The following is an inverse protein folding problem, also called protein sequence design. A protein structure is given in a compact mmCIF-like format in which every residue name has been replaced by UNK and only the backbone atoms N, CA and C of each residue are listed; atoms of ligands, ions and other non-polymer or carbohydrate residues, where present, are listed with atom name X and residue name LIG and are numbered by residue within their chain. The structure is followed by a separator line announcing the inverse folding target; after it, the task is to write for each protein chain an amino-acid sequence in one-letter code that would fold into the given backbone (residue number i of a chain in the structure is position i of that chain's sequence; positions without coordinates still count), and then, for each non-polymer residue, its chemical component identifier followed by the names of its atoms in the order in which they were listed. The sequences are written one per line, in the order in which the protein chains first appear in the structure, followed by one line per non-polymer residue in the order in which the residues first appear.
data_IF_246668026648
#
_entry.id   IF_246668026648
#
_cell.length_a   1.000
_cell.length_b   1.000
_cell.length_c   1.000
_cell.angle_alpha   90.00
_cell.angle_beta   90.00
_cell.angle_gamma   90.00
#
_symmetry.space_group_name_H-M   'P 1'
#
loop_
_entity.id
_entity.type
_entity.pdbx_description
1 polymer ?
#
# COMPACT_ATOMS: atom_id res chain seq x y z
N UNK A 1 -20.22 -18.07 12.62
CA UNK A 1 -20.49 -16.62 12.37
C UNK A 1 -20.05 -15.93 13.58
N UNK A 2 -18.91 -15.23 13.23
CA UNK A 2 -17.79 -14.53 13.87
C UNK A 2 -18.86 -13.05 13.90
N UNK A 3 -19.50 -12.66 14.69
CA UNK A 3 -20.27 -11.25 15.05
C UNK A 3 -19.00 -9.86 14.64
N UNK A 4 -18.91 -9.20 13.51
CA UNK A 4 -18.15 -8.02 13.48
C UNK A 4 -18.12 -7.43 14.70
N UNK A 5 -17.37 -7.26 15.27
CA UNK A 5 -17.69 -6.60 17.07
C UNK A 5 -16.44 -4.77 16.54
N UNK A 6 -16.19 -4.42 15.62
CA UNK A 6 -15.56 -3.67 15.56
C UNK A 6 -15.99 -2.32 15.66
N UNK A 7 -16.44 -1.93 16.65
CA UNK A 7 -16.72 -0.55 17.56
C UNK A 7 -15.79 0.69 16.89
N UNK A 8 -14.72 0.79 16.12
CA UNK A 8 -13.97 1.73 16.14
C UNK A 8 -14.10 2.09 14.58
N UNK A 9 -14.29 3.22 14.20
CA UNK A 9 -14.12 3.61 12.65
C UNK A 9 -12.93 3.14 12.21
N UNK A 10 -13.65 2.86 10.72
CA UNK A 10 -12.01 1.71 10.27
C UNK A 10 -10.88 2.89 9.84
N UNK A 11 -10.89 4.00 9.75
CA UNK A 11 -9.71 5.37 9.96
C UNK A 11 -9.18 5.89 10.96
N UNK A 12 -10.06 5.56 11.90
CA UNK A 12 -9.39 5.86 13.41
C UNK A 12 -7.83 5.74 13.45
N UNK A 13 -7.04 6.42 14.16
CA UNK A 13 -5.77 5.55 14.52
C UNK A 13 -5.32 4.69 15.06
N UNK A 14 -4.58 3.79 15.14
CA UNK A 14 -4.05 2.62 16.53
C UNK A 14 -4.81 1.37 15.95
N UNK A 15 -4.34 0.39 16.73
CA UNK A 15 -4.44 -1.26 16.69
C UNK A 15 -5.46 -1.27 17.35
N UNK A 16 -6.14 -2.61 16.18
CA UNK A 16 -7.26 -3.24 16.85
C UNK A 16 -7.32 -4.41 16.59
N UNK A 17 -7.62 -5.52 17.44
CA UNK A 17 -7.47 -7.33 17.78
C UNK A 17 -8.95 -6.91 16.78
N UNK A 18 -8.71 -7.59 15.64
CA UNK A 18 -9.88 -8.08 15.19
C UNK A 18 -10.23 -9.54 14.77
N UNK A 19 -9.24 -10.22 14.84
CA UNK A 19 -9.05 -12.14 15.58
C UNK A 19 -8.11 -12.60 16.19
N UNK A 20 -8.03 -13.64 17.06
CA UNK A 20 -6.63 -13.77 17.72
C UNK A 20 -5.52 -14.12 16.49
N UNK A 21 -4.49 -12.98 16.73
CA UNK A 21 -3.24 -12.77 16.09
C UNK A 21 -3.50 -11.82 15.30
N UNK A 22 -4.75 -11.53 14.72
CA UNK A 22 -4.51 -10.47 13.74
C UNK A 22 -5.29 -9.54 14.10
N UNK A 23 -4.16 -8.28 13.84
CA UNK A 23 -4.39 -6.83 13.78
C UNK A 23 -4.50 -5.84 12.42
N UNK A 24 -5.85 -5.24 12.96
CA UNK A 24 -5.89 -3.89 11.68
C UNK A 24 -5.26 -3.13 12.31
N UNK A 25 -4.31 -2.26 10.94
CA UNK A 25 -3.56 -1.22 11.48
C UNK A 25 -3.78 -0.06 10.64
N UNK A 26 -4.76 0.92 10.84
CA UNK A 26 -5.11 1.89 9.91
C UNK A 26 -3.83 2.88 9.70
N UNK A 27 -3.02 3.07 8.02
CA UNK A 27 -2.32 4.31 7.65
C UNK A 27 -2.73 5.38 7.68
N UNK A 28 -2.47 6.89 7.46
CA UNK A 28 -3.01 7.70 6.60
C UNK A 28 -2.39 7.94 5.58
N UNK A 29 -3.12 8.60 4.48
CA UNK A 29 -2.88 8.94 3.26
C UNK A 29 -2.70 10.20 2.99
N UNK A 30 -1.76 10.23 1.96
CA UNK A 30 -2.01 11.66 1.45
C UNK A 30 -3.02 12.39 1.52
N UNK A 31 -3.54 14.08 1.90
CA UNK A 31 -4.42 14.83 0.95
C UNK A 31 -5.95 14.61 2.15
N UNK A 32 -6.86 15.16 1.60
CA UNK A 32 -8.32 14.94 2.12
C UNK A 32 -9.17 13.94 1.36
N UNK A 33 -9.38 13.65 0.90
CA UNK A 33 -9.95 12.20 -0.52
C UNK A 33 -10.31 10.96 0.53
N UNK A 34 -9.33 9.99 0.77
CA UNK A 34 -9.60 9.26 1.58
C UNK A 34 -8.64 9.09 3.19
N UNK A 35 -9.36 9.16 4.32
CA UNK A 35 -8.42 9.12 5.27
C UNK A 35 -7.54 8.14 6.00
N UNK A 36 -7.80 6.94 5.52
CA UNK A 36 -6.28 6.03 6.05
C UNK A 36 -6.33 4.87 4.65
N UNK A 37 -5.67 4.09 4.49
CA UNK A 37 -5.30 2.63 4.47
C UNK A 37 -5.22 1.78 5.00
N UNK A 38 -5.70 0.43 5.35
CA UNK A 38 -5.93 -0.44 6.31
C UNK A 38 -4.95 -1.33 5.97
N UNK A 39 -3.89 -1.84 6.86
CA UNK A 39 -2.85 -2.51 6.43
C UNK A 39 -3.20 -3.80 8.10
N UNK A 40 -3.28 -5.62 7.39
CA UNK A 40 -3.54 -6.23 8.37
C UNK A 40 -2.05 -6.94 8.85
N UNK A 41 -2.05 -6.93 10.20
CA UNK A 41 -0.86 -7.71 10.40
C UNK A 41 -1.23 -8.93 11.17
N UNK A 42 -0.81 -9.52 10.50
CA UNK A 42 -0.91 -11.59 11.31
C UNK A 42 0.58 -11.96 11.89
N UNK A 43 0.25 -11.62 13.08
CA UNK A 43 1.67 -11.91 14.15
C UNK A 43 1.43 -13.75 14.48
N UNK A 44 2.50 -14.08 14.11
CA UNK A 44 3.35 -15.42 14.77
C UNK A 44 4.19 -15.09 15.87
N UNK A 45 4.76 -16.65 16.59
CA UNK A 45 5.88 -16.23 17.83
C UNK A 45 6.81 -15.58 17.38
N UNK A 46 7.51 -15.18 15.67
CA UNK A 46 8.84 -15.10 15.71
C UNK A 46 8.24 -14.11 14.69
N UNK A 47 7.85 -13.62 13.91
CA UNK A 47 7.18 -12.79 12.65
C UNK A 47 6.14 -12.53 12.30
N UNK A 48 6.14 -11.32 11.43
CA UNK A 48 4.53 -11.13 11.55
C UNK A 48 4.73 -10.70 9.65
N UNK A 49 3.49 -11.22 9.38
CA UNK A 49 2.78 -11.30 8.06
C UNK A 49 1.83 -9.86 7.87
N UNK A 50 2.11 -9.23 6.89
CA UNK A 50 1.48 -7.70 6.55
C UNK A 50 0.63 -8.12 5.25
N UNK A 51 -0.60 -7.82 4.95
CA UNK A 51 -1.64 -7.69 4.37
C UNK A 51 -1.71 -6.23 3.84
N UNK A 52 -1.29 -6.01 2.64
CA UNK A 52 -0.89 -4.07 2.47
C UNK A 52 0.66 -3.68 3.30
N UNK A 53 0.43 -2.59 2.69
CA UNK A 53 1.99 -1.63 3.07
C UNK A 53 1.85 -0.28 3.85
N UNK A 54 0.81 0.30 3.23
CA UNK A 54 1.17 2.10 3.26
C UNK A 54 1.23 2.47 2.12
N UNK A 55 0.90 4.10 1.94
CA UNK A 55 1.84 4.46 1.09
C UNK A 55 2.78 5.11 1.88
N UNK A 56 4.14 5.38 0.90
CA UNK A 56 5.60 6.05 0.99
C UNK A 56 5.37 7.44 1.65
N UNK A 57 4.95 7.72 2.90
CA UNK A 57 5.02 8.77 3.59
C UNK A 57 5.68 8.36 5.08
N UNK A 58 6.50 9.65 5.60
CA UNK A 58 6.99 9.82 6.69
C UNK A 58 5.93 9.39 7.61
N UNK A 59 5.02 9.75 7.88
CA UNK A 59 4.00 9.61 9.03
C UNK A 59 3.03 8.37 8.69
N UNK A 60 2.79 7.44 7.63
CA UNK A 60 2.72 6.35 7.33
C UNK A 60 3.31 5.16 8.03
N UNK A 61 5.07 5.47 7.45
CA UNK A 61 6.06 4.58 8.11
C UNK A 61 5.81 4.47 9.32
N UNK A 62 5.93 5.68 10.38
CA UNK A 62 5.97 5.67 11.57
C UNK A 62 4.87 5.55 11.87
N UNK A 63 3.58 5.65 11.44
CA UNK A 63 2.22 5.12 12.22
C UNK A 63 2.49 3.32 11.77
N UNK A 64 2.81 2.64 11.24
CA UNK A 64 3.44 1.57 10.69
C UNK A 64 4.60 0.88 11.91
N UNK A 65 5.24 1.48 12.36
CA UNK A 65 6.40 1.01 13.00
C UNK A 65 5.77 1.56 14.78
N UNK A 66 4.85 2.26 15.02
CA UNK A 66 4.26 2.68 16.13
C UNK A 66 2.81 1.28 16.29
N UNK A 67 2.23 0.59 15.13
CA UNK A 67 1.55 -0.98 15.29
C UNK A 67 2.17 -1.56 15.31
N UNK A 68 3.26 -1.76 14.90
CA UNK A 68 3.93 -3.12 15.12
C UNK A 68 4.33 -2.96 16.18
N UNK A 69 5.07 -2.14 16.87
CA UNK A 69 5.46 -2.23 18.46
C UNK A 69 4.11 -2.43 19.54
N UNK A 70 2.94 -2.08 18.85
CA UNK A 70 2.13 -2.29 19.78
C UNK A 70 1.46 -3.75 19.91
N UNK A 71 1.71 -4.36 18.60
CA UNK A 71 1.24 -6.07 18.26
C UNK A 71 2.54 -6.60 18.79
N UNK A 72 4.34 -5.71 19.30
CA UNK A 72 5.20 -6.75 20.09
C UNK A 72 6.07 -6.91 18.57
N UNK A 73 6.06 -6.25 18.08
CA UNK A 73 7.29 -6.91 16.21
C UNK A 73 7.61 -5.24 16.20
N UNK A 74 8.86 -5.50 15.52
CA UNK A 74 9.83 -4.39 14.81
C UNK A 74 9.53 -4.25 13.45
N UNK A 75 9.81 -3.50 12.27
CA UNK A 75 9.70 -3.58 11.13
C UNK A 75 10.47 -4.60 10.58
N UNK A 76 11.65 -4.63 10.98
CA UNK A 76 12.69 -6.12 11.06
C UNK A 76 12.50 -7.29 11.25
N UNK A 77 11.01 -7.41 11.74
CA UNK A 77 10.34 -8.60 11.76
C UNK A 77 9.30 -9.10 10.46
N UNK A 78 9.23 -8.17 10.26
CA UNK A 78 8.10 -8.40 9.12
C UNK A 78 8.59 -9.39 7.56
N UNK A 79 8.47 -10.53 7.51
CA UNK A 79 8.91 -11.49 6.81
C UNK A 79 8.23 -11.52 5.73
N UNK A 80 7.04 -11.02 5.23
CA UNK A 80 6.40 -11.14 4.33
C UNK A 80 5.21 -9.54 4.09
N UNK A 81 4.93 -9.69 2.53
CA UNK A 81 3.66 -8.35 2.29
C UNK A 81 2.79 -9.71 0.90
N UNK A 82 1.69 -9.30 2.05
CA UNK A 82 0.95 -9.68 0.74
C UNK A 82 0.04 -9.08 0.23
N UNK A 83 0.52 -8.47 -0.92
CA UNK A 83 -0.37 -6.70 -1.44
C UNK A 83 -1.46 -7.31 -1.86
N UNK A 84 -2.61 -6.95 -1.67
CA UNK A 84 -4.10 -6.76 -2.03
C UNK A 84 -4.40 -6.71 -3.73
N UNK A 85 -3.77 -5.37 -4.42
CA UNK A 85 -3.86 -5.11 -5.78
C UNK A 85 -2.74 -3.60 -5.81
N UNK A 86 -2.31 -3.00 -7.36
CA UNK A 86 -1.01 -2.42 -7.56
C UNK A 86 -1.26 -1.07 -7.44
N UNK A 87 -2.02 -0.58 -5.91
CA UNK A 87 -1.77 1.09 -5.73
C UNK A 87 -0.74 1.09 -4.79
N UNK A 88 -0.64 2.29 -5.11
CA UNK A 88 0.63 2.95 -4.06
C UNK A 88 0.55 2.91 -2.67
N UNK A 89 -1.17 3.50 -2.25
CA UNK A 89 -1.27 2.92 -0.70
C UNK A 89 -1.34 1.84 -0.21
N UNK A 90 -1.34 0.63 -1.44
CA UNK A 90 -1.17 -0.50 -0.50
C UNK A 90 0.50 -1.47 -0.92
N UNK A 91 0.77 -1.23 -2.15
CA UNK A 91 2.21 -1.94 -2.62
C UNK A 91 3.40 -1.20 -2.67
N UNK A 92 3.40 0.69 -2.33
CA UNK A 92 5.18 0.89 -2.57
C UNK A 92 5.56 1.07 -1.67
N UNK A 93 5.41 1.19 -0.34
CA UNK A 93 5.97 1.14 1.08
C UNK A 93 6.72 -0.62 1.40
N UNK A 94 5.96 -1.21 0.70
CA UNK A 94 6.42 -3.09 0.91
C UNK A 94 7.50 -2.79 0.19
N UNK A 95 7.79 -2.04 -1.20
CA UNK A 95 8.81 -2.41 -1.43
C UNK A 95 10.60 -1.82 -0.85
N UNK A 96 9.45 -0.34 -0.80
CA UNK A 96 10.91 0.29 0.50
C UNK A 96 10.99 -0.51 1.89
N UNK A 97 10.16 -0.92 2.66
CA UNK A 97 11.06 -1.97 3.78
C UNK A 97 11.44 -3.08 3.36
N UNK A 98 10.71 -3.84 2.39
CA UNK A 98 12.25 -4.56 1.40
C UNK A 98 13.73 -4.87 1.37
N UNK A 99 13.64 -3.30 0.54
CA UNK A 99 15.18 -2.76 0.62
C UNK A 99 16.09 -2.41 1.56
N UNK A 100 15.41 -2.55 3.21
CA UNK A 100 16.16 -2.28 4.45
C UNK A 100 16.46 -3.45 4.84
N UNK A 101 15.51 -4.56 5.08
CA UNK A 101 14.87 -6.05 5.79
C UNK A 101 14.75 -7.04 5.11
N UNK A 102 14.54 -6.88 3.71
CA UNK A 102 14.81 -8.37 2.82
C UNK A 102 13.55 -9.01 2.98
N UNK A 103 12.69 -8.44 3.52
CA UNK A 103 11.03 -9.28 3.59
C UNK A 103 10.52 -9.35 2.39
N UNK A 104 9.80 -10.68 2.14
CA UNK A 104 9.13 -11.05 0.37
C UNK A 104 8.68 -10.12 0.34
N UNK A 105 8.07 -10.03 -1.02
CA UNK A 105 6.72 -8.93 -1.39
C UNK A 105 6.04 -9.82 -2.14
N UNK A 106 4.68 -9.88 -1.87
CA UNK A 106 3.59 -10.97 -3.00
C UNK A 106 2.38 -10.83 -3.64
N UNK A 107 2.44 -10.45 -4.32
CA UNK A 107 0.86 -10.15 -5.08
C UNK A 107 0.08 -10.83 -6.31
N UNK A 108 -0.93 -10.45 -6.40
CA UNK A 108 -1.76 -11.81 -7.55
C UNK A 108 -1.06 -11.22 -9.09
N UNK A 109 -0.74 -12.50 -9.48
CA UNK A 109 -0.60 -12.66 -11.19
C UNK A 109 -1.34 -11.57 -11.71
N UNK A 110 -2.20 -11.87 -11.69
CA UNK A 110 -3.38 -10.83 -12.60
C UNK A 110 -2.66 -9.33 -12.63
N UNK A 111 -1.92 -8.52 -11.48
CA UNK A 111 -1.45 -7.76 -11.44
C UNK A 111 -0.27 -7.00 -12.26
N UNK A 112 0.46 -8.27 -12.98
CA UNK A 112 1.60 -8.34 -13.65
C UNK A 112 1.96 -7.18 -14.36
N UNK A 113 1.16 -7.12 -15.45
CA UNK A 113 1.12 -5.48 -16.67
C UNK A 113 0.77 -4.57 -16.19
N UNK A 114 -0.08 -4.53 -14.95
CA UNK A 114 0.01 -3.24 -13.92
C UNK A 114 1.68 -2.52 -13.65
N UNK A 115 2.01 -3.93 -12.73
CA UNK A 115 3.24 -3.12 -12.00
C UNK A 115 4.36 -3.44 -13.51
N UNK A 116 4.44 -4.02 -14.13
CA UNK A 116 5.41 -3.97 -15.37
C UNK A 116 5.40 -2.76 -15.68
N UNK A 117 4.25 -1.97 -16.23
CA UNK A 117 3.97 -0.89 -16.76
C UNK A 117 4.74 0.31 -16.01
N UNK A 118 4.13 0.39 -14.81
CA UNK A 118 4.41 1.39 -13.68
C UNK A 118 6.00 1.09 -13.07
N UNK A 119 6.54 0.36 -13.36
CA UNK A 119 8.17 0.18 -12.98
C UNK A 119 8.94 0.41 -13.78
N UNK A 120 8.06 0.56 -15.26
CA UNK A 120 9.65 0.91 -16.54
C UNK A 120 9.86 2.53 -16.43
N UNK A 121 10.73 3.05 -16.21
CA UNK A 121 11.22 4.28 -16.29
C UNK A 121 11.04 5.47 -17.47
N UNK A 122 10.82 4.86 -18.45
CA UNK A 122 9.57 5.36 -19.52
C UNK A 122 8.22 6.17 -19.29
N UNK A 123 7.62 4.66 -18.53
CA UNK A 123 5.83 5.55 -18.00
C UNK A 123 6.07 6.73 -17.83
N UNK A 124 4.91 7.30 -18.40
CA UNK A 124 4.42 8.31 -17.65
C UNK A 124 3.09 8.43 -17.39
N UNK A 125 3.08 8.71 -16.02
CA UNK A 125 1.32 8.90 -15.56
C UNK A 125 0.80 9.91 -16.19
N UNK A 126 -0.59 9.02 -16.27
CA UNK A 126 -1.50 10.57 -16.63
C UNK A 126 -1.70 10.68 -18.21
N UNK A 127 -0.66 10.13 -19.13
CA UNK A 127 -0.27 10.55 -20.31
C UNK A 127 -1.69 10.11 -21.26
N UNK A 128 -1.88 8.90 -20.59
CA UNK A 128 -2.82 8.22 -21.70
C UNK A 128 -4.47 9.75 -21.18
N UNK A 129 -4.39 9.80 -19.62
CA UNK A 129 -5.49 10.68 -19.83
C UNK A 129 -5.62 11.66 -19.90
N UNK A 130 -4.39 12.70 -20.29
CA UNK A 130 -4.52 13.54 -20.84
C UNK A 130 -4.79 13.65 -22.72
N UNK A 131 -4.45 12.29 -23.51
CA UNK A 131 -4.53 12.04 -24.51
C UNK A 131 -6.54 11.89 -24.55
N UNK A 132 -6.76 10.97 -23.55
CA UNK A 132 -8.29 10.92 -23.34
C UNK A 132 -9.06 12.46 -23.41
N UNK A 133 -8.89 13.32 -22.28
CA UNK A 133 -9.46 14.79 -22.22
C UNK A 133 -9.04 15.46 -23.43
N UNK A 134 -8.38 15.50 -23.95
CA UNK A 134 -7.91 16.12 -25.02
C UNK A 134 -8.91 15.86 -26.33
N UNK A 135 -8.97 14.18 -26.83
CA UNK A 135 -9.75 13.82 -27.27
C UNK A 135 -11.31 14.33 -26.81
N UNK A 136 -11.43 14.52 -25.80
CA UNK A 136 -13.17 14.93 -25.40
C UNK A 136 -13.34 16.74 -25.32
N UNK A 137 -12.09 17.30 -25.80
CA UNK A 137 -12.29 18.70 -25.55
C UNK A 137 -12.32 19.67 -24.20
N UNK A 138 -11.46 18.55 -23.20
CA UNK A 138 -11.53 19.14 -21.68
C UNK A 138 -10.35 19.76 -21.50
N UNK A 139 -9.64 20.77 -22.58
CA UNK A 139 -8.51 21.72 -22.28
C UNK A 139 -8.17 22.05 -20.98
N UNK A 140 -9.50 22.64 -20.19
CA UNK A 140 -9.26 23.50 -19.06
C UNK A 140 -8.99 22.56 -17.98
N UNK A 141 -9.47 21.48 -18.24
CA UNK A 141 -9.25 20.15 -16.74
C UNK A 141 -7.81 19.47 -17.26
N UNK A 142 -7.30 19.75 -17.94
CA UNK A 142 -5.79 19.22 -18.63
C UNK A 142 -5.25 20.21 -17.78
N UNK A 143 -5.26 21.47 -17.59
CA UNK A 143 -4.62 22.44 -17.19
C UNK A 143 -4.46 22.32 -15.80
N UNK A 144 -5.73 22.08 -15.16
CA UNK A 144 -5.89 22.53 -14.02
C UNK A 144 -5.19 20.71 -13.26
N UNK A 145 -5.17 19.53 -14.03
CA UNK A 145 -4.32 18.58 -13.23
C UNK A 145 -3.41 18.70 -13.89
N UNK A 146 -2.73 19.21 -14.76
CA UNK A 146 -1.08 19.33 -14.68
C UNK A 146 -0.71 20.45 -13.53
N UNK A 147 -1.51 21.07 -13.17
CA UNK A 147 -1.26 22.20 -12.05
C UNK A 147 -0.98 21.28 -10.73
N UNK A 148 -2.66 20.80 -10.46
CA UNK A 148 -2.02 19.52 -9.17
C UNK A 148 -0.70 18.87 -9.28
N UNK A 149 -0.42 18.19 -10.63
CA UNK A 149 0.18 16.93 -10.29
C UNK A 149 1.58 17.77 -9.99
N UNK A 150 2.07 18.61 -10.71
CA UNK A 150 3.22 19.67 -10.27
C UNK A 150 3.01 19.86 -8.82
N UNK A 151 2.25 20.18 -8.15
CA UNK A 151 2.15 20.65 -6.90
C UNK A 151 2.16 19.20 -6.24
N UNK A 152 1.50 17.84 -6.47
CA UNK A 152 1.20 16.55 -5.59
C UNK A 152 2.22 15.75 -6.24
N UNK A 153 3.13 16.19 -7.10
CA UNK A 153 4.41 15.13 -7.26
C UNK A 153 5.44 15.61 -6.83
N UNK A 154 5.78 16.49 -5.42
CA UNK A 154 6.59 16.32 -4.84
C UNK A 154 5.80 15.99 -3.26
N UNK A 155 5.20 16.01 -2.93
CA UNK A 155 4.39 15.18 -1.67
C UNK A 155 3.88 13.81 -1.74
N UNK A 156 3.79 13.23 -2.83
CA UNK A 156 2.67 11.85 -3.04
C UNK A 156 3.51 11.60 -4.15
N UNK A 157 4.66 10.99 -4.33
CA UNK A 157 5.10 9.75 -4.73
C UNK A 157 4.81 8.49 -4.92
N UNK A 158 3.80 8.35 -6.34
CA UNK A 158 3.10 7.07 -6.74
C UNK A 158 3.96 5.76 -6.21
N UNK A 159 5.11 5.97 -6.18
CA UNK A 159 6.00 4.75 -5.83
C UNK A 159 7.17 5.12 -5.24
N UNK A 160 8.02 4.09 -4.98
CA UNK A 160 8.71 3.38 -6.12
C UNK A 160 7.90 2.81 -6.75
N UNK A 161 7.92 1.72 -7.68
CA UNK A 161 7.27 0.71 -8.26
C UNK A 161 8.77 -0.14 -8.38
N UNK A 162 8.37 -1.30 -8.13
CA UNK A 162 9.57 -2.87 -8.56
C UNK A 162 8.94 -3.99 -8.57
N UNK A 163 8.86 -4.95 -9.47
CA UNK A 163 8.47 -5.89 -9.47
C UNK A 163 8.48 -7.18 -7.94
N UNK A 164 7.28 -7.61 -7.65
CA UNK A 164 7.58 -8.26 -6.58
C UNK A 164 7.78 -9.36 -6.71
N UNK A 165 8.22 -10.27 -5.29
CA UNK A 165 9.60 -11.54 -5.22
C UNK A 165 8.32 -12.63 -5.60
N UNK A 166 7.21 -12.52 -5.97
CA UNK A 166 6.60 -13.46 -6.17
C UNK A 166 5.20 -12.82 -6.73
N UNK A 167 4.68 -13.71 -7.51
CA UNK A 167 3.50 -13.54 -8.75
C UNK A 167 2.57 -14.81 -8.03
N UNK A 168 1.50 -14.58 -7.10
CA UNK A 168 0.40 -15.30 -6.57
C UNK A 168 -0.55 -15.81 -7.48
N UNK A 169 -0.92 -17.10 -7.47
CA UNK A 169 -1.90 -17.71 -8.02
C UNK A 169 -2.89 -18.31 -6.88
N UNK A 170 -4.27 -18.51 -7.68
CA UNK A 170 -5.22 -19.22 -6.89
C UNK A 170 -4.79 -20.09 -5.84
N UNK A 171 -4.91 -20.42 -4.81
CA UNK A 171 -4.64 -21.40 -3.40
C UNK A 171 -4.33 -20.64 -2.24
N UNK A 172 -3.89 -21.51 -1.59
CA UNK A 172 -2.93 -21.21 -0.11
C UNK A 172 -2.07 -20.89 -0.02
N UNK A 173 -1.78 -20.04 1.23
CA UNK A 173 -0.39 -19.26 1.12
C UNK A 173 0.54 -19.55 2.72
N UNK A 174 1.45 -20.28 2.97
CA UNK A 174 1.87 -20.27 4.42
C UNK A 174 1.78 -19.23 5.04
N UNK A 175 1.74 -18.59 6.05
CA UNK A 175 2.68 -17.63 6.44
C UNK A 175 4.09 -18.01 6.87
N UNK A 176 5.12 -17.14 7.52
CA UNK A 176 6.15 -17.55 7.43
C UNK A 176 6.40 -16.87 9.15
#
# INVERSE_FOLDING_TARGET
MTENTSERPWDEPGVEQVLDGVFRIPLPLPNDGLHAVNVYAISEDSGVTLIDAGWVLEESLAALERGLAEVGHALSHVEQFLVTHAHGDHYAQAATVRRVFGSTVSIGAGERRSIEVMADPGFQPFAKVEENLKKAGADEIIAETLAWRREAAATEPLGPWELPDRWLTAGTISLK
#
